data_IF_443270316311
#
_entry.id   IF_443270316311
#
_cell.length_a   1.000
_cell.length_b   1.000
_cell.length_c   1.000
_cell.angle_alpha   90.00
_cell.angle_beta   90.00
_cell.angle_gamma   90.00
#
_symmetry.space_group_name_H-M   'P 1'
#
loop_
_entity.id
_entity.type
_entity.pdbx_description
1 polymer ?
#
# COMPACT_ATOMS: atom_id res chain seq x y z
N UNK A 1 20.73 -9.30 16.94
CA UNK A 1 20.68 -8.43 16.07
C UNK A 1 20.40 -7.01 15.67
N UNK A 2 21.43 -6.18 15.66
CA UNK A 2 20.83 -4.52 14.89
C UNK A 2 21.03 -4.51 13.56
N UNK A 3 20.13 -3.98 12.72
CA UNK A 3 19.46 -4.15 11.64
C UNK A 3 20.18 -2.71 10.83
N UNK A 4 21.50 -2.61 10.62
CA UNK A 4 21.52 -1.17 9.89
C UNK A 4 20.61 -1.04 8.17
N UNK A 5 20.51 -0.05 8.19
CA UNK A 5 19.67 0.75 7.04
C UNK A 5 20.59 -0.10 5.96
N UNK A 6 19.54 -0.17 4.78
CA UNK A 6 20.42 -0.28 3.51
C UNK A 6 20.71 0.62 2.96
N UNK A 7 22.08 0.82 2.20
CA UNK A 7 22.89 1.87 1.98
C UNK A 7 23.41 1.03 -0.14
N UNK A 8 22.93 2.35 -0.45
CA UNK A 8 23.35 2.25 -2.03
C UNK A 8 24.56 3.12 -2.23
N UNK A 9 25.81 2.08 -3.12
CA UNK A 9 26.85 2.70 -3.18
C UNK A 9 26.69 3.72 -4.22
N UNK A 10 26.33 4.32 -5.13
CA UNK A 10 26.79 4.99 -6.28
C UNK A 10 26.14 6.50 -5.81
N UNK A 11 25.25 6.53 -4.18
CA UNK A 11 24.43 7.79 -4.06
C UNK A 11 23.43 8.44 -4.65
N UNK A 12 22.26 7.35 -5.32
CA UNK A 12 21.52 7.27 -6.59
C UNK A 12 20.21 6.77 -5.58
N UNK A 13 19.92 6.74 -4.57
CA UNK A 13 19.17 6.16 -3.49
C UNK A 13 18.15 7.59 -3.84
N UNK A 14 16.93 7.45 -3.67
CA UNK A 14 16.35 8.75 -3.74
C UNK A 14 14.97 8.31 -2.64
N UNK A 15 14.68 9.55 -1.98
CA UNK A 15 13.68 9.93 -1.20
C UNK A 15 13.06 10.85 -1.13
N UNK A 16 11.71 10.97 -1.29
CA UNK A 16 10.65 12.38 -1.06
C UNK A 16 11.49 13.29 0.49
N UNK A 17 11.69 14.76 -0.01
CA UNK A 17 12.20 15.27 0.71
C UNK A 17 11.09 15.78 2.02
N UNK A 18 11.63 15.37 3.13
CA UNK A 18 10.49 15.67 4.18
C UNK A 18 11.08 14.30 5.39
N UNK A 19 10.58 14.30 6.49
CA UNK A 19 10.94 13.23 7.60
C UNK A 19 9.95 12.00 7.87
N UNK A 20 8.74 13.10 6.99
CA UNK A 20 7.31 11.94 7.55
C UNK A 20 6.73 11.94 6.03
N UNK A 21 5.27 10.78 6.24
CA UNK A 21 4.36 10.65 5.42
C UNK A 21 3.80 12.03 4.97
N UNK A 22 3.57 13.08 5.49
CA UNK A 22 2.86 14.74 5.39
C UNK A 22 3.44 15.29 3.92
N UNK A 23 4.78 14.94 3.68
CA UNK A 23 5.72 15.00 2.65
C UNK A 23 4.58 14.59 1.34
N UNK A 24 3.67 14.13 1.20
CA UNK A 24 3.02 13.21 0.00
C UNK A 24 1.53 13.78 0.86
N UNK A 25 1.34 13.98 1.61
CA UNK A 25 -0.23 14.35 1.72
C UNK A 25 -0.59 16.21 2.14
N UNK A 26 0.51 16.52 2.04
CA UNK A 26 0.28 18.21 2.56
C UNK A 26 0.21 18.97 0.89
N UNK A 27 -0.54 18.44 0.12
CA UNK A 27 -0.26 19.15 -1.31
C UNK A 27 -1.72 20.48 -1.12
N UNK A 28 -1.09 21.44 -1.42
CA UNK A 28 -2.56 22.18 -1.67
C UNK A 28 -2.50 22.81 -2.83
N UNK A 29 -3.52 22.62 -3.32
CA UNK A 29 -3.90 23.40 -4.73
C UNK A 29 -5.44 24.17 -4.85
N UNK A 30 -5.06 25.78 -4.48
CA UNK A 30 -6.27 26.65 -4.14
C UNK A 30 -6.56 26.28 -5.62
N UNK A 31 -8.08 26.78 -5.27
CA UNK A 31 -9.15 26.51 -6.84
C UNK A 31 -10.39 27.44 -6.99
N UNK A 32 -11.33 28.08 -7.66
CA UNK A 32 -12.61 28.08 -7.72
C UNK A 32 -13.41 27.52 -8.39
N UNK A 33 -14.28 26.46 -7.80
CA UNK A 33 -15.23 25.39 -8.91
C UNK A 33 -15.94 26.11 -9.57
N UNK A 34 -16.41 26.34 -10.50
CA UNK A 34 -17.05 26.50 -11.68
C UNK A 34 -16.91 27.78 -12.00
N UNK A 35 -15.72 28.48 -11.99
CA UNK A 35 -14.92 29.27 -13.16
C UNK A 35 -14.36 28.65 -14.13
N UNK A 36 -15.09 28.77 -15.43
CA UNK A 36 -14.31 28.53 -16.56
C UNK A 36 -12.42 28.95 -17.26
N UNK A 37 -11.67 27.56 -17.35
CA UNK A 37 -9.92 28.35 -18.06
C UNK A 37 -9.30 28.52 -16.56
N UNK A 38 -9.68 28.08 -15.71
CA UNK A 38 -9.07 28.32 -14.61
C UNK A 38 -7.21 27.93 -14.68
N UNK A 39 -6.11 28.24 -14.44
CA UNK A 39 -5.10 27.92 -14.15
C UNK A 39 -4.59 27.55 -12.68
N UNK A 40 -4.41 26.24 -12.29
CA UNK A 40 -4.01 25.83 -10.54
C UNK A 40 -2.60 25.47 -10.77
N UNK A 41 -1.79 26.62 -10.00
CA UNK A 41 -0.53 26.17 -9.05
C UNK A 41 -1.17 25.96 -8.22
N UNK A 42 -0.17 24.28 -8.08
CA UNK A 42 -0.19 23.78 -6.74
C UNK A 42 0.96 24.33 -5.63
N UNK A 43 0.83 23.97 -4.71
CA UNK A 43 1.87 24.26 -3.71
C UNK A 43 2.22 23.01 -2.78
N UNK A 44 3.37 22.90 -2.04
CA UNK A 44 3.95 21.82 -1.13
C UNK A 44 3.91 20.53 -1.68
N UNK A 45 4.73 20.70 -3.47
CA UNK A 45 4.08 19.78 -4.15
C UNK A 45 5.74 18.28 -4.11
N UNK A 46 5.28 17.36 -4.01
CA UNK A 46 6.22 16.21 -3.30
C UNK A 46 8.25 16.69 -3.98
N UNK A 47 8.84 16.63 -3.48
CA UNK A 47 10.04 16.65 -4.49
C UNK A 47 11.00 15.64 -3.98
N UNK A 48 11.22 14.82 -4.87
CA UNK A 48 12.61 13.64 -4.57
C UNK A 48 13.87 14.39 -4.35
N UNK A 49 14.58 14.05 -4.02
CA UNK A 49 15.87 14.30 -3.86
C UNK A 49 17.24 12.45 -3.31
N UNK A 50 18.38 13.08 -3.80
CA UNK A 50 19.34 11.64 -3.40
C UNK A 50 20.10 11.95 -2.42
N UNK A 51 19.72 10.65 -1.67
CA UNK A 51 20.24 10.24 -0.17
C UNK A 51 21.11 9.06 0.25
N UNK A 52 21.70 8.97 1.20
CA UNK A 52 23.01 8.19 1.74
C UNK A 52 24.47 8.83 1.17
N UNK A 53 25.20 7.93 1.94
CA UNK A 53 26.46 8.20 2.13
C UNK A 53 27.36 9.18 0.75
N UNK A 54 27.11 8.37 -0.42
CA UNK A 54 27.73 8.52 -1.79
C UNK A 54 27.03 10.09 -2.65
N UNK A 55 25.47 10.46 -1.99
CA UNK A 55 24.44 11.44 -2.46
C UNK A 55 24.93 12.59 -2.28
N UNK A 56 24.72 13.66 -3.00
CA UNK A 56 24.28 14.94 -2.57
C UNK A 56 23.79 15.28 -1.06
N UNK A 57 23.02 13.94 -0.48
CA UNK A 57 23.08 14.65 1.01
C UNK A 57 23.61 13.30 2.07
N UNK A 58 24.48 13.19 2.63
CA UNK A 58 25.48 11.77 2.80
C UNK A 58 24.36 11.78 4.16
N UNK A 59 24.03 12.61 4.54
CA UNK A 59 23.69 12.85 6.21
C UNK A 59 22.48 12.22 6.32
N UNK A 60 21.42 12.20 5.50
CA UNK A 60 20.26 11.88 5.20
C UNK A 60 19.96 10.26 4.49
N UNK A 61 19.55 9.69 5.57
CA UNK A 61 18.85 8.51 5.52
C UNK A 61 18.16 7.89 4.45
N UNK A 62 18.13 6.88 3.89
CA UNK A 62 16.88 6.41 2.84
C UNK A 62 15.64 5.77 3.04
N UNK A 63 15.23 5.43 4.99
CA UNK A 63 14.13 5.48 5.89
C UNK A 63 13.87 7.06 5.89
N UNK A 64 12.41 7.12 6.30
CA UNK A 64 11.88 7.75 6.98
C UNK A 64 12.44 7.82 8.99
N UNK A 65 11.62 6.78 8.72
CA UNK A 65 12.57 6.40 10.85
C UNK A 65 14.08 6.20 11.00
N UNK A 66 15.27 6.27 10.44
CA UNK A 66 16.06 6.59 10.91
C UNK A 66 16.35 5.04 11.73
N UNK A 67 17.42 4.62 12.35
CA UNK A 67 17.99 3.33 12.70
C UNK A 67 16.98 2.38 13.55
N UNK A 68 16.93 1.30 13.78
CA UNK A 68 15.85 0.25 14.64
C UNK A 68 16.92 -0.34 15.61
N UNK A 69 16.92 0.98 16.71
CA UNK A 69 17.73 0.43 17.70
C UNK A 69 17.15 -0.40 19.22
N UNK A 70 15.85 -1.10 18.88
CA UNK A 70 15.11 -1.14 20.23
C UNK A 70 14.80 -3.16 19.95
N UNK A 71 15.14 -3.66 19.57
CA UNK A 71 15.74 -4.87 19.24
C UNK A 71 15.65 -6.01 20.20
N UNK A 72 15.03 -5.83 21.53
CA UNK A 72 15.53 -6.95 22.54
C UNK A 72 14.59 -8.29 22.46
N UNK A 73 14.78 -9.17 22.42
CA UNK A 73 14.31 -10.47 22.37
C UNK A 73 14.82 -11.63 23.79
N UNK A 74 14.05 -11.10 24.39
CA UNK A 74 13.97 -12.24 25.53
C UNK A 74 13.47 -13.30 24.85
N UNK A 75 13.58 -14.87 25.62
CA UNK A 75 13.60 -15.94 26.36
C UNK A 75 13.62 -16.39 27.40
N UNK A 76 12.18 -16.92 27.60
CA UNK A 76 12.40 -17.69 29.28
C UNK A 76 11.32 -18.61 28.75
N UNK A 77 11.75 -19.71 30.60
CA UNK A 77 11.14 -21.26 30.40
C UNK A 77 11.00 -21.77 31.73
N UNK A 78 10.32 -22.37 32.45
CA UNK A 78 10.11 -23.00 33.18
C UNK A 78 9.87 -24.29 33.33
N UNK A 79 10.06 -25.06 34.32
CA UNK A 79 9.34 -26.41 33.99
C UNK A 79 9.28 -26.76 35.75
N UNK A 80 8.37 -27.18 36.04
CA UNK A 80 8.02 -27.34 37.73
C UNK A 80 7.18 -28.64 37.40
N UNK A 81 7.76 -29.67 38.60
CA UNK A 81 6.99 -30.61 39.45
C UNK A 81 5.98 -30.06 40.38
N UNK A 82 4.70 -30.50 40.41
CA UNK A 82 3.29 -29.91 40.72
C UNK A 82 3.39 -31.04 41.98
N UNK A 83 3.64 -30.70 42.92
CA UNK A 83 3.66 -31.68 44.30
C UNK A 83 1.79 -32.01 44.72
N UNK A 84 1.51 -30.93 45.15
CA UNK A 84 0.02 -31.02 45.52
C UNK A 84 -0.93 -31.57 44.94
N UNK A 85 0.02 -31.91 43.02
CA UNK A 85 -0.96 -32.92 42.13
C UNK A 85 -0.49 -34.32 42.16
N UNK A 86 0.03 -34.64 43.35
CA UNK A 86 1.16 -35.74 43.21
C UNK A 86 2.48 -35.80 42.55
N UNK A 87 2.98 -36.46 44.20
CA UNK A 87 4.56 -36.11 43.98
C UNK A 87 4.95 -37.23 42.81
N UNK A 88 5.89 -36.49 41.84
CA UNK A 88 6.24 -36.97 40.55
C UNK A 88 5.54 -37.73 39.52
N UNK A 89 4.00 -37.16 39.55
CA UNK A 89 3.17 -37.28 38.77
C UNK A 89 2.45 -36.33 37.94
N UNK A 90 2.76 -35.13 37.88
CA UNK A 90 2.57 -34.12 37.74
C UNK A 90 3.38 -32.70 36.98
N UNK A 91 3.58 -32.52 35.72
CA UNK A 91 4.90 -31.89 35.43
C UNK A 91 3.80 -30.63 34.59
N UNK A 92 4.26 -29.46 35.20
CA UNK A 92 3.98 -28.33 34.33
C UNK A 92 5.52 -27.35 33.59
N UNK A 93 4.91 -27.44 32.56
CA UNK A 93 6.11 -26.95 31.38
C UNK A 93 5.54 -25.55 30.62
N UNK A 94 6.30 -24.32 31.10
CA UNK A 94 6.07 -22.87 30.03
C UNK A 94 7.31 -22.01 29.24
N UNK A 95 6.87 -21.54 28.44
CA UNK A 95 7.94 -21.29 27.41
C UNK A 95 7.17 -20.02 27.09
N UNK A 96 8.04 -18.34 26.93
CA UNK A 96 7.77 -17.51 25.95
C UNK A 96 9.00 -17.01 25.82
N UNK A 97 8.64 -16.66 24.26
CA UNK A 97 9.85 -16.06 23.27
C UNK A 97 9.62 -14.91 22.73
N UNK A 98 10.64 -13.81 21.99
CA UNK A 98 10.00 -13.06 21.02
C UNK A 98 11.34 -13.14 20.02
N UNK A 99 11.18 -13.68 18.97
CA UNK A 99 12.17 -14.02 17.80
C UNK A 99 11.91 -12.72 16.98
N UNK A 100 12.69 -11.75 16.59
CA UNK A 100 12.44 -10.95 15.55
C UNK A 100 13.13 -11.39 14.09
N UNK A 101 11.74 -11.10 12.94
CA UNK A 101 11.82 -11.82 11.61
C UNK A 101 13.17 -11.91 10.76
N UNK A 102 14.56 -12.35 10.83
CA UNK A 102 15.22 -12.04 10.27
C UNK A 102 15.12 -11.68 8.64
N UNK A 103 15.97 -11.27 7.74
CA UNK A 103 15.68 -10.77 6.65
C UNK A 103 15.58 -11.53 5.97
N UNK A 104 14.43 -11.98 5.12
CA UNK A 104 13.58 -13.10 4.07
C UNK A 104 13.30 -12.04 2.91
N UNK A 105 14.10 -12.36 2.09
CA UNK A 105 13.81 -12.02 0.51
C UNK A 105 13.45 -10.88 0.46
N UNK A 106 13.08 -9.91 1.13
CA UNK A 106 12.34 -8.46 0.78
C UNK A 106 13.53 -7.21 0.62
N UNK A 107 15.01 -7.67 0.68
CA UNK A 107 15.82 -6.89 -0.01
C UNK A 107 15.80 -6.45 -1.26
N UNK A 108 14.96 -7.09 -1.75
CA UNK A 108 14.32 -7.06 -3.77
C UNK A 108 14.08 -5.97 -3.89
N UNK A 109 12.76 -5.80 -2.45
CA UNK A 109 11.46 -4.90 -2.06
C UNK A 109 12.09 -3.81 -1.95
N UNK A 110 13.15 -3.42 -1.28
CA UNK A 110 13.86 -2.33 -0.75
C UNK A 110 14.27 -1.99 -1.80
N UNK A 111 15.51 -2.90 -2.38
CA UNK A 111 16.67 -2.15 -3.99
C UNK A 111 15.50 -1.75 -4.70
N UNK A 112 14.29 -2.25 -5.02
CA UNK A 112 13.06 -2.21 -6.14
C UNK A 112 12.45 -0.74 -5.97
N UNK A 113 12.01 -0.19 -4.29
CA UNK A 113 11.81 1.23 -4.48
C UNK A 113 12.99 2.44 -3.92
N UNK A 114 14.35 2.03 -3.40
CA UNK A 114 15.14 2.90 -3.31
C UNK A 114 15.61 3.41 -5.00
N UNK A 115 15.61 2.14 -6.07
CA UNK A 115 15.96 2.26 -7.32
C UNK A 115 14.81 2.68 -8.01
N UNK A 116 13.60 2.78 -7.80
CA UNK A 116 12.44 3.07 -8.58
C UNK A 116 11.45 4.70 -8.05
N UNK A 117 12.71 5.29 -7.90
CA UNK A 117 11.89 6.63 -7.97
C UNK A 117 11.52 7.26 -9.34
N UNK A 118 10.61 7.98 -9.49
CA UNK A 118 10.21 8.63 -10.39
C UNK A 118 11.49 9.50 -11.13
N UNK A 119 12.01 9.29 -12.34
CA UNK A 119 13.11 10.30 -13.11
C UNK A 119 14.22 9.59 -12.48
N UNK A 120 14.38 8.74 -11.58
CA UNK A 120 15.79 7.71 -12.19
C UNK A 120 16.23 6.68 -12.25
N UNK A 121 14.40 6.30 -12.77
CA UNK A 121 14.14 5.23 -13.54
C UNK A 121 14.38 6.16 -14.67
N UNK A 122 15.85 5.58 -15.32
CA UNK A 122 15.56 5.68 -16.96
C UNK A 122 14.76 4.39 -17.42
N UNK A 123 13.38 5.17 -17.69
CA UNK A 123 12.31 4.07 -17.97
C UNK A 123 12.83 2.93 -18.35
N UNK A 124 12.57 1.27 -17.70
CA UNK A 124 13.12 0.68 -17.57
C UNK A 124 12.92 -0.15 -16.50
N UNK A 125 12.29 -0.68 -16.17
CA UNK A 125 11.42 -1.73 -15.67
C UNK A 125 10.27 -1.86 -15.13
N UNK A 126 9.46 -1.86 -16.67
CA UNK A 126 8.20 -2.06 -16.37
C UNK A 126 7.64 -1.98 -17.77
N UNK A 127 8.42 -2.86 -19.00
CA UNK A 127 7.74 -3.13 -20.11
C UNK A 127 7.95 -1.64 -21.08
N UNK A 128 8.07 -0.78 -20.68
CA UNK A 128 8.68 0.25 -21.91
C UNK A 128 10.27 0.71 -21.01
N UNK A 129 11.28 0.57 -22.24
CA UNK A 129 12.79 0.96 -22.05
C UNK A 129 12.55 2.08 -22.50
N UNK A 130 13.99 2.82 -22.68
CA UNK A 130 14.02 3.90 -23.71
C UNK A 130 13.99 3.15 -24.96
N UNK A 131 12.55 3.27 -25.77
CA UNK A 131 12.59 2.55 -26.84
C UNK A 131 13.21 3.88 -27.57
N UNK A 132 14.48 4.04 -28.12
CA UNK A 132 14.61 4.77 -29.52
C UNK A 132 14.05 4.10 -30.88
N UNK A 133 12.67 4.64 -31.23
CA UNK A 133 12.27 3.84 -32.73
C UNK A 133 12.75 4.74 -33.64
N UNK A 134 13.83 4.42 -34.57
CA UNK A 134 14.35 4.73 -35.16
C UNK A 134 13.13 5.05 -36.60
N UNK A 135 13.33 5.95 -37.54
CA UNK A 135 12.96 6.50 -38.75
C UNK A 135 12.48 5.39 -39.57
N UNK A 136 13.50 4.59 -39.61
CA UNK A 136 13.38 3.30 -40.71
C UNK A 136 14.95 2.20 -40.19
N UNK A 137 15.18 1.03 -40.63
CA UNK A 137 15.91 -0.06 -39.75
C UNK A 137 16.95 0.28 -39.26
N UNK A 138 16.95 -0.24 -38.20
CA UNK A 138 18.28 -0.40 -36.87
C UNK A 138 18.70 -0.41 -36.86
N UNK A 139 20.57 0.29 -37.13
CA UNK A 139 21.43 0.23 -37.52
C UNK A 139 22.39 0.64 -36.37
N UNK A 140 23.02 -0.44 -35.67
CA UNK A 140 23.85 -0.41 -34.16
C UNK A 140 24.98 1.02 -34.66
N UNK A 141 25.20 1.13 -36.09
CA UNK A 141 26.36 2.15 -36.28
C UNK A 141 25.52 3.63 -36.43
N UNK A 142 24.33 3.88 -36.24
CA UNK A 142 23.60 5.42 -35.83
C UNK A 142 23.36 5.45 -34.49
N UNK A 143 23.57 4.64 -33.36
CA UNK A 143 23.27 5.04 -32.05
C UNK A 143 24.54 5.87 -31.83
N UNK A 144 24.24 7.09 -31.06
CA UNK A 144 25.22 7.99 -30.66
C UNK A 144 25.08 7.66 -29.37
N UNK A 145 26.07 8.10 -28.50
CA UNK A 145 26.15 7.62 -26.76
C UNK A 145 26.82 8.71 -26.14
N UNK A 146 26.26 9.14 -24.82
CA UNK A 146 24.78 8.55 -24.29
C UNK A 146 23.35 8.63 -24.84
N UNK A 147 22.75 7.97 -24.97
CA UNK A 147 21.31 7.73 -25.24
C UNK A 147 20.67 9.03 -24.90
N UNK A 148 19.98 10.03 -25.61
CA UNK A 148 19.43 11.20 -25.11
C UNK A 148 18.47 10.48 -24.11
N UNK A 149 18.36 11.05 -23.06
CA UNK A 149 17.19 10.90 -22.40
C UNK A 149 15.88 11.21 -22.55
N UNK A 150 14.65 10.60 -22.26
CA UNK A 150 13.52 10.50 -23.05
C UNK A 150 12.71 12.51 -21.78
N UNK A 151 12.15 13.04 -22.75
CA UNK A 151 11.60 14.18 -22.79
C UNK A 151 11.19 14.20 -21.38
N UNK A 152 11.15 14.96 -20.49
CA UNK A 152 10.77 15.02 -18.87
C UNK A 152 12.23 14.10 -18.17
N UNK A 153 12.82 13.46 -18.34
CA UNK A 153 14.11 12.92 -17.39
C UNK A 153 14.42 14.02 -16.52
N UNK A 154 14.29 14.22 -15.28
CA UNK A 154 15.04 14.79 -14.20
C UNK A 154 16.60 15.14 -14.55
N UNK A 155 17.26 16.05 -14.83
CA UNK A 155 18.56 16.67 -15.54
C UNK A 155 19.26 16.55 -13.95
N UNK A 156 18.68 16.98 -12.57
CA UNK A 156 19.57 17.36 -11.76
C UNK A 156 18.08 17.10 -10.01
N UNK A 157 18.63 16.95 -9.06
CA UNK A 157 18.26 16.47 -7.55
C UNK A 157 18.45 17.65 -7.13
N UNK A 158 17.29 18.35 -6.18
CA UNK A 158 15.86 17.75 -6.13
C UNK A 158 14.91 18.04 -8.03
N UNK A 159 13.86 16.85 -7.95
CA UNK A 159 13.30 17.35 -8.52
C UNK A 159 11.73 17.42 -8.17
N UNK A 160 10.77 17.71 -9.21
CA UNK A 160 9.00 17.62 -8.81
C UNK A 160 8.20 17.26 -10.21
N UNK A 161 7.76 16.14 -9.88
CA UNK A 161 6.66 15.16 -10.44
C UNK A 161 5.56 16.54 -11.01
N UNK A 162 5.66 16.76 -11.97
CA UNK A 162 3.99 17.41 -12.28
C UNK A 162 2.99 17.16 -11.94
N UNK A 163 2.17 17.60 -11.16
CA UNK A 163 0.51 17.63 -11.43
C UNK A 163 -0.35 17.13 -12.23
N UNK A 164 0.26 16.95 -13.44
CA UNK A 164 -0.74 16.84 -14.81
C UNK A 164 -0.35 15.29 -15.34
N UNK A 165 1.10 14.82 -14.73
CA UNK A 165 1.62 13.31 -15.21
C UNK A 165 0.50 12.53 -14.28
N UNK A 166 -0.17 12.14 -13.21
CA UNK A 166 -0.66 11.18 -12.69
C UNK A 166 -0.41 10.15 -12.92
N UNK A 167 0.53 9.77 -13.88
CA UNK A 167 1.11 7.90 -14.05
C UNK A 167 2.06 7.34 -13.12
N UNK A 168 2.92 8.24 -12.87
CA UNK A 168 3.72 7.51 -12.01
C UNK A 168 3.47 7.02 -10.48
N UNK A 169 4.11 5.88 -10.32
CA UNK A 169 3.93 5.61 -8.85
C UNK A 169 5.15 6.04 -8.14
N UNK A 170 4.75 6.09 -7.07
CA UNK A 170 6.59 6.37 -5.98
C UNK A 170 5.86 5.37 -4.78
N UNK A 171 7.25 4.56 -4.06
CA UNK A 171 6.99 4.33 -2.74
C UNK A 171 8.31 4.53 -2.06
N UNK A 172 7.58 4.69 -0.18
CA UNK A 172 8.54 4.80 0.59
C UNK A 172 8.68 3.83 1.67
N UNK A 173 9.54 3.71 2.19
CA UNK A 173 9.82 3.08 3.31
C UNK A 173 9.99 3.16 4.98
N UNK A 174 9.00 2.86 5.53
CA UNK A 174 9.20 3.36 6.97
C UNK A 174 9.04 2.04 7.55
N UNK A 175 10.07 1.35 7.80
CA UNK A 175 10.47 0.23 8.49
C UNK A 175 10.57 0.11 9.78
N UNK A 176 10.23 -0.89 10.74
CA UNK A 176 11.24 -1.38 11.68
C UNK A 176 10.99 -3.03 11.99
N UNK A 177 12.12 -3.68 12.78
CA UNK A 177 12.16 -5.05 12.79
C UNK A 177 10.52 -5.82 13.38
N UNK A 178 10.40 -6.31 12.10
CA UNK A 178 9.14 -7.03 12.40
C UNK A 178 9.31 -8.91 13.65
N UNK A 179 8.27 -9.14 14.47
CA UNK A 179 8.56 -9.54 15.60
C UNK A 179 7.74 -11.01 16.20
N UNK A 180 7.64 -11.96 16.56
CA UNK A 180 7.07 -12.84 16.91
C UNK A 180 6.88 -13.12 17.90
N UNK A 181 6.22 -12.87 18.86
CA UNK A 181 6.34 -13.56 19.98
C UNK A 181 5.52 -14.86 20.26
N UNK A 182 6.07 -16.01 20.90
CA UNK A 182 5.89 -17.39 20.91
C UNK A 182 5.82 -18.08 23.05
N UNK A 183 4.32 -18.22 23.00
CA UNK A 183 4.22 -18.96 24.34
C UNK A 183 3.33 -20.44 24.39
N UNK A 184 4.17 -21.36 24.81
CA UNK A 184 3.19 -22.66 25.11
C UNK A 184 3.24 -22.32 26.62
N UNK A 185 2.39 -23.51 27.52
CA UNK A 185 2.05 -23.79 27.99
C UNK A 185 1.44 -25.40 28.26
N UNK A 186 2.21 -26.16 29.32
CA UNK A 186 2.04 -27.84 28.65
C UNK A 186 1.79 -28.43 30.17
N UNK A 187 0.81 -28.97 30.46
CA UNK A 187 0.96 -29.68 31.66
C UNK A 187 0.59 -31.08 31.05
N UNK A 188 1.82 -32.04 31.90
CA UNK A 188 1.74 -33.30 31.43
C UNK A 188 1.55 -34.05 33.02
N UNK A 189 0.31 -34.77 32.91
CA UNK A 189 0.03 -35.54 34.14
C UNK A 189 -0.02 -37.63 33.77
N UNK A 190 0.23 -38.31 34.90
CA UNK A 190 0.50 -39.35 34.78
C UNK A 190 -1.01 -39.38 35.53
N UNK A 191 -1.96 -40.30 35.60
CA UNK A 191 -3.02 -40.39 35.25
C UNK A 191 -3.28 -41.90 36.16
N UNK A 192 -2.43 -42.85 35.72
CA UNK A 192 -2.02 -44.69 36.10
C UNK A 192 -0.61 -44.77 35.75
N UNK A 193 -0.01 -46.06 36.24
CA UNK A 193 0.94 -46.51 35.86
C UNK A 193 1.42 -46.64 34.49
N UNK A 194 0.15 -46.78 33.64
CA UNK A 194 0.14 -46.82 32.42
C UNK A 194 -0.25 -46.24 31.73
N UNK A 195 -0.84 -44.71 31.79
CA UNK A 195 -1.48 -43.62 31.44
C UNK A 195 -1.25 -42.48 31.60
N UNK A 196 -1.02 -41.18 30.63
CA UNK A 196 -0.56 -40.29 30.79
C UNK A 196 -1.08 -39.36 29.73
N UNK A 197 -1.56 -38.37 30.26
CA UNK A 197 -2.53 -37.36 29.59
C UNK A 197 -1.49 -35.95 29.62
N UNK A 198 -1.27 -35.62 28.71
CA UNK A 198 -0.95 -33.98 27.81
C UNK A 198 -1.44 -33.47 27.37
N UNK A 199 -1.92 -32.05 28.27
CA UNK A 199 -2.36 -30.50 27.53
C UNK A 199 -1.58 -29.72 27.36
N UNK A 200 -1.46 -29.35 25.85
CA UNK A 200 -0.87 -28.17 25.62
C UNK A 200 -1.41 -27.09 24.92
N UNK A 201 -1.23 -26.03 25.43
CA UNK A 201 -1.55 -24.37 24.65
C UNK A 201 0.01 -23.82 23.94
N UNK A 202 -0.80 -23.41 23.08
CA UNK A 202 0.76 -22.66 22.06
C UNK A 202 0.29 -21.77 20.96
N UNK A 203 0.82 -20.64 22.03
CA UNK A 203 -0.01 -18.96 21.31
C UNK A 203 1.64 -18.73 20.11
N UNK A 204 1.07 -17.62 19.39
CA UNK A 204 2.41 -16.69 18.20
C UNK A 204 1.46 -15.51 18.52
N UNK A 205 2.08 -14.66 18.41
CA UNK A 205 1.67 -13.25 17.74
C UNK A 205 2.88 -12.49 16.93
N UNK A 206 2.28 -12.79 15.68
CA UNK A 206 3.48 -11.68 14.97
C UNK A 206 3.12 -10.07 14.99
N UNK A 207 3.81 -9.17 15.22
CA UNK A 207 3.40 -7.97 15.57
C UNK A 207 4.47 -7.18 15.10
N UNK A 208 3.94 -5.96 14.69
CA UNK A 208 4.78 -4.87 13.35
C UNK A 208 4.85 -5.98 12.14
N UNK A 209 4.36 -6.94 11.60
CA UNK A 209 4.27 -7.15 10.40
C UNK A 209 4.09 -6.51 9.03
N UNK A 210 4.74 -6.97 8.23
CA UNK A 210 4.95 -6.13 7.18
C UNK A 210 3.56 -5.88 6.16
N UNK A 211 3.53 -4.81 5.99
CA UNK A 211 2.09 -4.00 5.19
C UNK A 211 2.19 -2.92 4.02
N UNK A 212 1.85 -2.50 3.21
CA UNK A 212 1.88 -1.90 2.31
C UNK A 212 0.73 -0.76 2.49
N UNK A 213 0.55 0.47 2.47
CA UNK A 213 -0.37 1.76 2.50
C UNK A 213 -0.49 2.65 1.46
N UNK A 214 -1.59 2.90 0.51
CA UNK A 214 -1.55 3.79 -0.16
C UNK A 214 -1.89 4.84 0.04
N UNK A 215 -0.96 6.01 0.44
CA UNK A 215 -1.44 7.24 0.91
C UNK A 215 -2.35 7.62 -0.61
N UNK A 216 -2.51 7.57 -0.98
CA UNK A 216 -2.83 8.54 -2.42
C UNK A 216 -4.27 7.70 -2.88
N UNK A 217 -4.94 6.40 -2.11
CA UNK A 217 -5.68 6.25 -2.74
C UNK A 217 -7.16 6.83 -2.65
N UNK A 218 -8.12 6.84 -3.64
CA UNK A 218 -9.27 7.71 -3.77
C UNK A 218 -10.13 7.16 -2.71
N UNK A 219 -10.40 7.81 -1.79
CA UNK A 219 -11.78 7.86 -0.86
C UNK A 219 -12.79 8.30 -1.20
N UNK A 220 -13.71 7.21 -1.95
CA UNK A 220 -15.45 7.98 -2.00
C UNK A 220 -16.08 8.31 -0.64
N UNK A 221 -15.85 7.37 0.30
CA UNK A 221 -16.42 7.61 1.66
C UNK A 221 -16.32 8.89 2.24
N UNK A 222 -15.59 9.01 2.62
CA UNK A 222 -14.94 10.20 3.27
C UNK A 222 -14.38 11.16 2.89
N UNK A 223 -13.13 11.26 1.68
CA UNK A 223 -12.91 12.41 1.37
C UNK A 223 -14.06 13.02 0.13
N UNK A 224 -14.04 12.02 -0.77
CA UNK A 224 -14.95 11.89 -2.09
C UNK A 224 -16.94 12.04 -1.46
N UNK A 225 -16.85 12.00 -0.40
CA UNK A 225 -18.54 11.81 -0.34
C UNK A 225 -19.80 12.10 -0.77
N UNK A 226 -19.27 13.80 -1.75
CA UNK A 226 -20.08 14.18 -2.70
C UNK A 226 -20.01 13.93 -4.16
N UNK A 227 -19.24 13.55 -4.18
CA UNK A 227 -19.12 12.54 -5.55
C UNK A 227 -19.48 11.17 -5.87
N UNK A 228 -19.63 10.59 -4.12
CA UNK A 228 -19.97 9.54 -3.91
C UNK A 228 -21.89 9.25 -4.01
N UNK A 229 -22.07 10.61 -3.06
CA UNK A 229 -23.63 10.78 -3.25
C UNK A 229 -24.30 11.22 -4.67
N UNK A 230 -23.48 12.04 -5.90
CA UNK A 230 -23.50 11.97 -6.89
C UNK A 230 -23.67 11.19 -7.73
N UNK A 231 -22.49 9.84 -7.37
CA UNK A 231 -22.50 8.96 -8.13
C UNK A 231 -23.59 7.94 -8.00
N UNK A 232 -24.16 7.69 -6.64
CA UNK A 232 -25.53 7.40 -6.23
C UNK A 232 -26.73 7.80 -7.16
N UNK A 233 -26.99 8.74 -7.10
CA UNK A 233 -28.10 10.03 -7.81
C UNK A 233 -27.78 9.81 -9.05
N UNK A 234 -26.87 9.54 -9.76
CA UNK A 234 -26.88 8.95 -11.10
C UNK A 234 -26.87 8.04 -11.18
N UNK A 235 -26.73 7.15 -10.23
CA UNK A 235 -26.74 5.32 -11.09
C UNK A 235 -28.37 5.42 -10.94
N UNK A 236 -29.22 5.90 -9.62
CA UNK A 236 -30.59 5.94 -9.37
C UNK A 236 -31.00 6.63 -10.65
N UNK A 237 -31.03 7.14 -11.57
CA UNK A 237 -31.85 7.83 -12.80
C UNK A 237 -31.90 9.48 -12.30
N UNK A 238 -31.23 9.95 -11.10
CA UNK A 238 -31.58 11.24 -10.89
C UNK A 238 -30.39 12.03 -11.53
N UNK A 239 -30.67 13.34 -11.26
CA UNK A 239 -29.57 14.55 -12.11
C UNK A 239 -28.28 15.04 -10.78
N UNK A 240 -27.49 15.39 -11.25
CA UNK A 240 -26.55 15.92 -10.01
C UNK A 240 -25.89 17.51 -10.54
N UNK A 241 -26.10 18.01 -9.64
CA UNK A 241 -25.65 19.45 -9.98
C UNK A 241 -23.85 19.91 -9.84
N UNK A 242 -23.46 19.08 -8.89
CA UNK A 242 -21.90 18.79 -9.14
C UNK A 242 -21.47 18.14 -10.08
N UNK A 243 -22.08 17.46 -10.35
CA UNK A 243 -21.30 16.52 -11.83
C UNK A 243 -21.63 17.46 -13.00
N UNK A 244 -22.53 18.42 -13.03
CA UNK A 244 -23.00 19.06 -14.20
C UNK A 244 -22.29 20.32 -14.28
N UNK A 245 -21.49 20.91 -13.20
CA UNK A 245 -20.83 22.09 -12.87
C UNK A 245 -19.04 21.56 -13.31
N UNK A 246 -18.66 20.26 -12.80
CA UNK A 246 -17.35 19.44 -13.23
C UNK A 246 -17.66 19.64 -14.67
N UNK A 247 -18.67 18.56 -15.27
CA UNK A 247 -18.07 18.44 -16.70
C UNK A 247 -18.43 19.54 -17.60
N UNK A 248 -19.29 20.76 -17.22
CA UNK A 248 -19.68 22.20 -18.08
C UNK A 248 -18.79 22.24 -19.15
N UNK A 249 -19.40 22.15 -20.43
CA UNK A 249 -18.92 22.41 -21.62
C UNK A 249 -17.81 21.07 -22.45
N UNK A 250 -17.69 20.15 -21.31
CA UNK A 250 -17.24 19.21 -21.72
C UNK A 250 -17.83 17.97 -22.58
N UNK A 251 -17.49 17.72 -23.82
CA UNK A 251 -18.31 16.21 -24.11
C UNK A 251 -17.31 15.16 -24.00
N UNK A 252 -17.56 14.46 -23.44
CA UNK A 252 -17.09 12.68 -22.76
C UNK A 252 -16.90 11.69 -23.65
N UNK A 253 -18.17 11.96 -25.09
CA UNK A 253 -17.89 11.07 -25.83
C UNK A 253 -19.01 9.97 -25.44
N UNK A 254 -19.37 9.42 -26.39
CA UNK A 254 -20.10 8.47 -26.51
C UNK A 254 -21.22 8.80 -27.65
N UNK A 255 -21.96 7.77 -27.97
CA UNK A 255 -23.31 7.45 -29.58
C UNK A 255 -24.29 9.09 -28.74
N UNK A 256 -24.19 9.73 -29.48
CA UNK A 256 -25.35 11.14 -29.53
C UNK A 256 -24.22 11.92 -28.35
N UNK A 257 -23.65 11.87 -27.93
CA UNK A 257 -22.72 12.80 -26.71
C UNK A 257 -22.90 14.88 -27.34
N UNK A 258 -23.24 15.20 -26.55
CA UNK A 258 -23.28 16.60 -26.78
C UNK A 258 -22.33 17.19 -25.79
N UNK A 259 -21.79 18.03 -25.96
CA UNK A 259 -21.27 19.33 -24.76
C UNK A 259 -22.31 19.76 -23.55
N UNK A 260 -21.54 19.21 -22.43
CA UNK A 260 -22.60 19.56 -21.11
C UNK A 260 -22.84 20.95 -21.30
N UNK A 261 -24.24 21.37 -21.22
CA UNK A 261 -24.71 22.77 -21.26
C UNK A 261 -25.77 23.29 -19.80
N UNK A 262 -25.51 21.99 -18.89
CA UNK A 262 -26.33 22.09 -17.50
C UNK A 262 -28.18 22.57 -17.99
N UNK A 263 -28.58 22.51 -18.86
CA UNK A 263 -30.19 22.35 -19.21
C UNK A 263 -30.57 21.13 -19.97
N UNK A 264 -30.00 21.29 -21.58
CA UNK A 264 -30.95 19.93 -22.16
C UNK A 264 -29.87 18.64 -22.08
N UNK A 265 -28.76 19.18 -21.78
CA UNK A 265 -27.45 18.35 -21.78
C UNK A 265 -26.84 18.27 -20.07
N UNK A 266 -27.15 17.32 -19.37
CA UNK A 266 -26.37 17.41 -18.04
C UNK A 266 -25.32 16.49 -17.52
N UNK A 267 -24.60 16.69 -16.25
CA UNK A 267 -23.79 16.57 -16.37
C UNK A 267 -24.04 14.85 -16.35
N UNK A 268 -25.07 14.07 -15.44
CA UNK A 268 -25.47 13.01 -15.18
C UNK A 268 -25.58 12.45 -16.68
N UNK A 269 -26.38 12.77 -17.99
CA UNK A 269 -26.63 12.52 -18.98
C UNK A 269 -25.08 12.01 -19.81
N UNK A 270 -24.15 13.08 -19.47
CA UNK A 270 -23.04 12.99 -19.85
C UNK A 270 -22.37 11.45 -19.73
N UNK A 271 -22.22 11.23 -18.23
CA UNK A 271 -21.77 10.27 -17.61
C UNK A 271 -22.19 8.69 -17.84
N UNK A 272 -23.72 8.75 -18.19
CA UNK A 272 -24.47 7.81 -18.70
C UNK A 272 -24.40 7.87 -20.25
N UNK A 273 -24.33 8.69 -20.96
CA UNK A 273 -24.13 8.63 -22.20
C UNK A 273 -22.57 7.58 -22.46
N UNK A 274 -21.75 8.15 -22.53
CA UNK A 274 -20.24 7.87 -21.85
C UNK A 274 -19.77 6.04 -21.61
N UNK A 275 -19.08 5.34 -22.60
CA UNK A 275 -19.16 3.86 -22.14
C UNK A 275 -18.44 3.40 -21.20
N UNK A 276 -17.47 4.23 -20.79
CA UNK A 276 -16.86 3.88 -19.68
C UNK A 276 -18.02 4.02 -18.88
N UNK A 277 -17.50 4.94 -17.94
CA UNK A 277 -18.67 5.53 -17.23
C UNK A 277 -19.87 4.78 -17.01
N UNK A 278 -20.55 4.83 -18.20
CA UNK A 278 -21.63 3.81 -17.72
C UNK A 278 -21.65 2.37 -17.21
N UNK A 279 -20.37 1.85 -17.71
CA UNK A 279 -20.06 0.71 -17.28
C UNK A 279 -19.79 1.00 -15.83
N UNK A 280 -19.34 1.62 -14.86
CA UNK A 280 -18.75 2.02 -13.93
C UNK A 280 -19.80 2.19 -12.74
N UNK A 281 -20.82 2.65 -13.45
CA UNK A 281 -22.14 3.26 -13.24
C UNK A 281 -23.34 1.83 -12.88
N UNK A 282 -23.15 1.21 -13.73
CA UNK A 282 -23.70 -0.21 -13.77
C UNK A 282 -23.52 -0.65 -13.01
N UNK A 283 -21.98 -1.31 -12.67
CA UNK A 283 -21.42 -2.40 -12.02
C UNK A 283 -21.26 -1.98 -10.61
N UNK A 284 -21.50 -0.27 -10.42
CA UNK A 284 -21.36 0.50 -8.68
C UNK A 284 -19.93 0.22 -8.34
N UNK A 285 -18.88 0.91 -9.21
CA UNK A 285 -17.47 0.52 -9.28
C UNK A 285 -17.30 1.88 -8.70
N UNK A 286 -17.53 2.90 -8.22
CA UNK A 286 -17.61 4.14 -8.04
C UNK A 286 -15.54 4.26 -8.11
N UNK A 287 -14.72 3.67 -7.32
CA UNK A 287 -13.21 3.79 -7.37
C UNK A 287 -12.97 3.91 -8.98
N UNK A 288 -13.25 3.47 -9.72
CA UNK A 288 -12.83 3.52 -11.47
C UNK A 288 -13.73 4.60 -12.09
N UNK A 289 -14.87 5.33 -11.42
CA UNK A 289 -15.52 6.45 -12.13
C UNK A 289 -15.00 7.63 -11.12
N UNK A 290 -14.57 7.19 -10.22
CA UNK A 290 -13.49 8.78 -9.65
C UNK A 290 -12.39 8.73 -10.49
N UNK A 291 -11.33 7.67 -10.82
CA UNK A 291 -9.88 7.41 -10.94
C UNK A 291 -10.14 8.09 -12.60
N UNK A 292 -11.78 7.53 -13.42
CA UNK A 292 -12.22 8.60 -14.71
C UNK A 292 -12.40 10.27 -14.51
N UNK A 293 -12.82 10.60 -13.60
CA UNK A 293 -12.83 11.72 -13.54
C UNK A 293 -11.74 12.28 -13.01
N UNK A 294 -10.63 12.02 -12.65
CA UNK A 294 -9.32 12.11 -11.78
C UNK A 294 -8.40 12.07 -13.06
N UNK A 295 -8.41 11.48 -14.28
CA UNK A 295 -7.72 11.10 -14.78
C UNK A 295 -7.85 11.37 -16.84
N UNK A 296 -9.17 11.34 -16.98
CA UNK A 296 -9.31 11.62 -18.07
C UNK A 296 -9.43 13.16 -18.78
N UNK A 297 -8.77 13.17 -20.27
CA UNK A 297 -8.77 14.51 -21.08
C UNK A 297 -9.83 14.38 -22.24
N UNK A 298 -10.63 12.92 -22.34
CA UNK A 298 -11.52 13.54 -23.33
C UNK A 298 -12.38 14.81 -23.35
N UNK A 299 -12.77 15.82 -24.58
CA UNK A 299 -13.48 16.70 -24.84
C UNK A 299 -13.27 17.58 -23.73
N UNK A 300 -12.14 17.30 -23.13
CA UNK A 300 -11.11 18.87 -22.39
C UNK A 300 -11.06 19.66 -23.26
N UNK A 301 -10.06 19.35 -24.05
CA UNK A 301 -9.20 20.69 -24.88
C UNK A 301 -7.55 20.42 -24.50
N UNK A 302 -7.54 19.58 -23.50
CA UNK A 302 -6.06 19.39 -23.01
C UNK A 302 -5.79 17.82 -23.36
N UNK A 303 -4.48 17.46 -23.70
CA UNK A 303 -3.76 16.39 -23.30
C UNK A 303 -3.50 16.09 -21.90
N UNK A 304 -2.96 17.05 -21.19
CA UNK A 304 -2.57 16.66 -19.65
C UNK A 304 -3.86 16.04 -18.64
N UNK A 305 -3.46 14.63 -17.77
CA UNK A 305 -4.24 14.55 -17.08
C UNK A 305 -4.85 14.99 -15.65
N UNK A 306 -5.57 15.56 -15.23
CA UNK A 306 -6.86 16.71 -14.77
C UNK A 306 -7.37 17.00 -15.03
N UNK A 307 -7.33 17.96 -16.44
CA UNK A 307 -8.21 18.61 -17.36
C UNK A 307 -9.32 18.47 -17.17
N UNK A 308 -10.42 17.38 -16.77
CA UNK A 308 -11.84 17.47 -16.30
C UNK A 308 -11.92 18.43 -15.54
N UNK A 309 -11.48 18.61 -14.05
CA UNK A 309 -11.15 19.22 -13.04
C UNK A 309 -10.66 20.32 -13.16
N UNK A 310 -9.63 20.81 -13.68
CA UNK A 310 -9.21 22.72 -14.24
C UNK A 310 -10.03 23.11 -14.68
N UNK A 311 -10.57 22.40 -15.96
CA UNK A 311 -11.21 23.24 -16.68
C UNK A 311 -12.20 23.64 -15.92
N UNK A 312 -12.87 23.30 -14.96
CA UNK A 312 -14.29 24.04 -14.34
C UNK A 312 -13.49 24.50 -13.10
N UNK A 313 -12.05 24.23 -12.83
CA UNK A 313 -11.91 25.18 -11.24
C UNK A 313 -12.05 24.35 -10.41
N UNK A 314 -12.07 23.38 -10.60
CA UNK A 314 -12.15 22.06 -9.17
C UNK A 314 -10.09 21.90 -9.35
N UNK A 315 -9.84 21.86 -7.98
CA UNK A 315 -8.94 21.60 -6.90
C UNK A 315 -8.17 20.36 -7.84
N UNK A 316 -6.70 20.37 -8.13
CA UNK A 316 -6.44 19.33 -9.35
C UNK A 316 -6.31 18.24 -7.89
N UNK A 317 -5.69 18.03 -6.24
CA UNK A 317 -6.05 17.56 -5.34
C UNK A 317 -7.51 16.98 -4.96
N UNK A 318 -8.46 17.35 -5.99
CA UNK A 318 -10.13 17.31 -5.41
C UNK A 318 -10.06 15.42 -4.86
N UNK A 319 -9.83 14.74 -5.66
CA UNK A 319 -10.52 13.42 -5.94
C UNK A 319 -8.83 12.90 -5.03
N UNK A 320 -7.93 12.60 -5.72
CA UNK A 320 -6.91 12.01 -4.66
C UNK A 320 -6.00 13.33 -3.88
N UNK A 321 -5.60 12.75 -3.30
CA UNK A 321 -4.33 13.60 -1.76
C UNK A 321 -3.15 14.39 -3.15
N UNK A 322 -2.53 13.63 -4.05
CA UNK A 322 -1.61 13.83 -4.37
C UNK A 322 -1.93 13.71 -5.83
N UNK A 323 -1.62 14.74 -6.57
CA UNK A 323 -1.89 14.89 -8.05
C UNK A 323 -1.09 14.55 -8.66
N UNK A 324 0.57 14.16 -8.53
CA UNK A 324 1.38 14.25 -9.00
C UNK A 324 1.35 12.79 -9.23
N UNK A 325 0.97 11.77 -8.74
CA UNK A 325 1.18 10.56 -8.64
C UNK A 325 0.18 10.22 -8.82
N UNK A 326 -0.06 8.30 -9.81
CA UNK A 326 -1.38 7.25 -9.47
C UNK A 326 -1.60 6.50 -8.46
N UNK A 327 -0.03 6.77 -7.62
CA UNK A 327 -0.40 5.59 -6.65
C UNK A 327 1.16 6.28 -5.63
N UNK A 328 0.71 6.40 -4.45
CA UNK A 328 1.84 7.01 -3.23
C UNK A 328 2.12 5.48 -2.28
N UNK A 329 2.89 4.28 -2.56
CA UNK A 329 2.80 3.48 -1.35
C UNK A 329 4.07 3.98 -0.26
N UNK A 330 3.38 3.57 1.01
CA UNK A 330 3.80 3.98 2.27
C UNK A 330 4.42 2.16 2.43
N UNK A 331 5.24 1.82 2.75
CA UNK A 331 5.80 0.43 3.37
C UNK A 331 6.41 0.16 4.22
N UNK A 332 5.52 -0.01 5.34
CA UNK A 332 5.42 0.02 6.87
C UNK A 332 5.14 -1.08 7.99
N UNK A 333 4.99 -1.19 8.95
CA UNK A 333 4.57 -2.64 9.84
C UNK A 333 3.59 -2.41 10.08
N UNK A 334 2.29 -2.57 9.67
CA UNK A 334 0.83 -2.37 9.99
C UNK A 334 0.58 -3.43 10.37
N UNK A 335 1.13 -4.55 9.82
CA UNK A 335 0.84 -6.16 10.01
C UNK A 335 0.53 -6.47 11.60
N UNK A 336 -0.64 -7.31 11.90
CA UNK A 336 -0.44 -8.18 13.17
C UNK A 336 -1.14 -9.80 12.77
N UNK A 337 -0.67 -10.56 13.07
CA UNK A 337 -1.65 -11.60 13.43
C UNK A 337 -1.44 -12.59 14.68
N UNK A 338 -2.39 -13.51 15.20
CA UNK A 338 -2.53 -14.20 16.16
C UNK A 338 -2.62 -15.44 15.72
N UNK A 339 -2.11 -16.42 16.80
CA UNK A 339 -2.65 -18.00 16.84
C UNK A 339 -2.57 -18.61 17.88
N UNK A 340 -3.63 -19.43 18.06
CA UNK A 340 -3.54 -20.27 19.27
C UNK A 340 -4.19 -21.79 18.77
N UNK A 341 -3.59 -22.50 19.62
CA UNK A 341 -4.07 -24.03 19.54
C UNK A 341 -3.91 -24.84 21.15
N UNK A 342 -4.90 -25.41 21.14
CA UNK A 342 -4.85 -26.41 21.93
C UNK A 342 -4.71 -27.72 21.46
N UNK A 343 -3.71 -28.31 21.95
CA UNK A 343 -3.31 -29.99 22.00
C UNK A 343 -3.58 -30.70 23.14
N UNK A 344 -4.17 -31.94 23.01
CA UNK A 344 -4.65 -32.90 23.91
C UNK A 344 -3.96 -34.33 23.54
N UNK A 345 -3.00 -34.99 24.62
CA UNK A 345 -2.83 -35.81 23.80
C UNK A 345 -2.75 -37.20 25.03
N UNK A 346 -3.66 -38.16 24.70
CA UNK A 346 -3.87 -39.43 25.86
C UNK A 346 -2.89 -40.66 25.20
N UNK A 347 -2.03 -41.04 26.21
CA UNK A 347 -0.86 -42.15 25.87
C UNK A 347 -1.61 -43.10 26.70
N UNK A 348 -1.71 -44.52 26.47
CA UNK A 348 -1.97 -45.65 27.29
C UNK A 348 -1.43 -46.96 26.89
N UNK A 349 -0.65 -47.58 27.52
CA UNK A 349 0.12 -49.02 27.37
C UNK A 349 -0.88 -49.97 28.08
N UNK A 350 -1.06 -50.35 27.32
CA UNK A 350 -1.92 -51.74 27.21
C UNK A 350 -0.74 -53.34 27.63
N UNK A 351 -0.76 -54.39 27.95
CA UNK A 351 -0.47 -55.68 28.72
C UNK A 351 -0.66 -56.14 27.26
N UNK A 352 0.15 -56.84 27.31
CA UNK A 352 0.43 -57.85 25.45
C UNK A 352 1.19 -56.47 24.73
N UNK A 353 1.91 -56.00 25.03
CA UNK A 353 2.79 -54.96 23.81
C UNK A 353 2.05 -53.72 23.21
N UNK A 354 0.65 -53.69 23.70
CA UNK A 354 0.08 -52.88 22.67
C UNK A 354 0.17 -51.58 23.64
N UNK A 355 0.21 -50.47 22.35
CA UNK A 355 0.42 -48.80 22.91
C UNK A 355 -0.56 -48.20 21.93
N UNK A 356 -1.69 -47.89 23.39
CA UNK A 356 -2.25 -46.39 22.08
C UNK A 356 -2.61 -45.00 22.55
N UNK A 357 -1.97 -44.38 21.64
CA UNK A 357 -1.88 -42.61 21.52
C UNK A 357 -3.19 -41.86 20.79
N UNK A 358 -3.42 -41.23 21.30
CA UNK A 358 -4.73 -40.33 20.85
C UNK A 358 -4.14 -38.89 21.04
N UNK A 359 -4.48 -38.35 20.08
CA UNK A 359 -4.01 -36.25 19.51
C UNK A 359 -5.23 -35.67 19.43
N UNK A 360 -5.82 -34.81 19.67
CA UNK A 360 -6.99 -33.75 19.74
C UNK A 360 -6.21 -32.78 19.32
N UNK A 361 -6.47 -32.20 18.58
CA UNK A 361 -6.00 -30.54 18.06
C UNK A 361 -6.97 -29.44 17.50
N UNK A 362 -7.27 -28.40 18.32
CA UNK A 362 -8.12 -27.48 17.88
C UNK A 362 -7.39 -26.47 18.23
N UNK A 363 -7.36 -24.97 16.84
CA UNK A 363 -6.78 -24.44 16.14
C UNK A 363 -8.02 -23.00 16.15
N UNK A 364 -6.91 -21.80 16.13
CA UNK A 364 -7.59 -20.37 15.45
C UNK A 364 -6.54 -19.68 15.16
N UNK A 365 -6.64 -19.31 13.77
CA UNK A 365 -5.82 -17.82 13.27
C UNK A 365 -7.01 -16.78 12.98
N UNK A 366 -5.78 -15.45 13.62
CA UNK A 366 -6.70 -14.29 13.16
C UNK A 366 -5.48 -13.61 12.58
N UNK A 367 -5.23 -12.80 11.58
CA UNK A 367 -4.85 -11.63 11.22
C UNK A 367 -5.19 -11.02 9.97
N UNK A 368 -4.54 -10.01 9.47
CA UNK A 368 -4.77 -9.09 8.57
C UNK A 368 -4.55 -9.41 6.85
N UNK A 369 -4.26 -10.47 6.74
CA UNK A 369 -3.92 -10.74 5.53
C UNK A 369 -3.84 -12.59 5.68
N UNK A 370 -4.74 -13.31 4.94
CA UNK A 370 -4.82 -14.61 4.13
C UNK A 370 -3.45 -14.65 3.21
N UNK A 371 -3.11 -13.24 2.34
CA UNK A 371 -1.70 -14.40 1.24
C UNK A 371 -0.32 -13.27 1.88
N UNK A 372 0.38 -13.55 1.11
CA UNK A 372 1.82 -12.88 1.25
C UNK A 372 2.30 -11.89 0.81
N UNK A 373 1.27 -11.20 -0.09
CA UNK A 373 1.26 -10.04 -0.53
C UNK A 373 1.47 -8.59 0.52
N UNK A 374 0.86 -8.72 1.86
CA UNK A 374 0.95 -8.09 2.34
C UNK A 374 -0.53 -7.29 2.81
N UNK A 375 -0.66 -7.24 4.10
CA UNK A 375 -2.01 -6.44 4.34
C UNK A 375 -2.82 -5.34 3.25
N UNK A 376 -3.95 -6.04 3.10
CA UNK A 376 -4.97 -5.19 1.96
C UNK A 376 -6.22 -4.57 3.02
N UNK A 377 -6.21 -3.57 3.35
CA UNK A 377 -7.38 -3.23 4.55
C UNK A 377 -8.23 -2.30 3.38
N UNK A 378 -9.29 -3.05 4.30
CA UNK A 378 -10.78 -3.02 3.31
C UNK A 378 -11.06 -1.19 3.95
N UNK A 379 -10.80 -1.00 5.10
CA UNK A 379 -10.51 1.24 5.16
C UNK A 379 -9.76 0.87 5.32
N UNK A 380 -8.74 1.77 4.67
CA UNK A 380 -7.34 2.37 4.92
C UNK A 380 -7.23 3.57 5.95
N UNK A 381 -8.31 4.15 6.08
CA UNK A 381 -8.53 5.19 7.01
C UNK A 381 -9.19 4.82 8.33
N UNK A 382 -9.79 3.77 8.68
CA UNK A 382 -9.84 2.70 9.68
C UNK A 382 -9.60 1.55 9.94
N UNK A 383 -8.41 1.54 10.53
CA UNK A 383 -7.39 0.29 10.66
C UNK A 383 -7.62 -0.85 12.08
N UNK A 384 -8.82 0.06 12.49
CA UNK A 384 -9.10 -0.75 13.80
C UNK A 384 -10.42 -1.81 13.85
N UNK A 385 -11.16 -2.15 12.59
CA UNK A 385 -12.16 -2.63 12.17
C UNK A 385 -11.92 -3.90 11.70
N UNK A 386 -10.27 -3.98 11.56
CA UNK A 386 -9.62 -5.10 11.14
C UNK A 386 -8.67 -5.84 11.83
#
# INVERSE_FOLDING_TARGET
EYYGQPFELTGLDARVIGDDESAFTKISCPSSPGTPGFDTTCTNLAQVQFVGKNSTHPDVLPTLKGNDLNNWAPSVGLSWNVPWLGKDKTVFRSGYGVNYTGALRNFITVDSTLGTVPGINIVGSGGTGVTYQPPSYTSISTVTLPIPLPAGTPTSSPFVVPTTDRTQTISTYNRVAAYTQNWNLELQRQLANNTTVEIRYIGSKGSKLWGTLNLNIIDALHRNRELFDAFNTVRAGGESPLLTQMLMGINLGGTGAQAVNGTTWTGAMAVRTNTTTRAQIANGNVGGFLDFLNTNTTGTGSTNRGALLRRNGFPENYIVVNPQYASVSMLNNLGSSTYHSLQMQFTRRLTKGFTNTTTWTWSKAMGDSDSDTGASYRDPTNRSIE
#
